data_IF_082002035863
#
_entry.id   IF_082002035863
#
_cell.length_a   1.000
_cell.length_b   1.000
_cell.length_c   1.000
_cell.angle_alpha   90.00
_cell.angle_beta   90.00
_cell.angle_gamma   90.00
#
_symmetry.space_group_name_H-M   'P 1'
#
loop_
_entity.id
_entity.type
_entity.pdbx_description
1 polymer ?
#
# COMPACT_ATOMS: atom_id res chain seq x y z
N UNK A 1 -6.91 -12.48 -1.43
CA UNK A 1 -7.12 -11.07 -1.91
C UNK A 1 -8.49 -10.64 -1.95
N UNK A 2 -8.65 -10.08 -0.94
CA UNK A 2 -10.09 -9.71 -1.66
C UNK A 2 -10.55 -8.35 -2.36
N UNK A 3 -11.99 -8.08 -3.16
CA UNK A 3 -11.94 -7.42 -4.31
C UNK A 3 -11.50 -5.73 -3.89
N UNK A 4 -11.60 -5.70 -2.53
CA UNK A 4 -11.50 -4.59 -1.69
C UNK A 4 -10.03 -4.17 -1.34
N UNK A 5 -9.47 -5.29 -1.78
CA UNK A 5 -7.71 -4.41 -1.06
C UNK A 5 -7.25 -4.56 -2.94
N UNK A 6 -7.53 -4.63 -3.12
CA UNK A 6 -7.08 -4.62 -5.12
C UNK A 6 -7.81 -3.48 -5.77
N UNK A 7 -8.46 -2.51 -4.79
CA UNK A 7 -8.88 -1.37 -5.21
C UNK A 7 -8.32 -0.44 -4.35
N UNK A 8 -7.73 -0.52 -2.79
CA UNK A 8 -7.07 0.02 -2.41
C UNK A 8 -5.69 0.11 -2.78
N UNK A 9 -5.15 -0.87 -3.69
CA UNK A 9 -3.73 -0.93 -4.24
C UNK A 9 -3.79 0.12 -5.86
N UNK A 10 -4.41 -0.34 -5.84
CA UNK A 10 -4.81 0.25 -7.58
C UNK A 10 -4.97 2.09 -7.12
N UNK A 11 -5.88 2.66 -5.97
CA UNK A 11 -5.93 3.84 -5.94
C UNK A 11 -4.80 4.43 -5.51
N UNK A 12 -3.49 3.70 -4.59
CA UNK A 12 -2.14 4.34 -4.01
C UNK A 12 -1.79 4.18 -5.19
N UNK A 13 -1.93 3.12 -6.31
CA UNK A 13 -0.96 3.53 -7.27
C UNK A 13 -1.16 4.51 -8.56
N UNK A 14 -2.43 4.60 -8.91
CA UNK A 14 -3.04 5.59 -10.22
C UNK A 14 -2.45 6.73 -9.13
N UNK A 15 -2.69 7.31 -7.61
CA UNK A 15 -2.37 8.60 -7.18
C UNK A 15 -0.99 8.68 -6.67
N UNK A 16 0.22 7.82 -7.11
CA UNK A 16 1.53 7.75 -6.85
C UNK A 16 2.08 8.22 -8.59
N UNK A 17 1.20 7.80 -9.38
CA UNK A 17 1.70 7.96 -10.68
C UNK A 17 1.38 9.81 -10.89
N UNK A 18 0.00 9.81 -10.71
CA UNK A 18 -0.49 11.22 -10.89
C UNK A 18 0.73 12.06 -10.31
N UNK A 19 0.49 12.04 -8.84
CA UNK A 19 1.60 13.08 -8.22
C UNK A 19 2.91 13.21 -8.74
N UNK A 20 3.29 12.16 -9.53
CA UNK A 20 4.62 12.21 -10.12
C UNK A 20 4.69 13.01 -11.06
N UNK A 21 3.86 12.67 -12.33
CA UNK A 21 3.42 13.42 -13.21
C UNK A 21 3.40 14.82 -12.99
N UNK A 22 2.86 15.41 -12.02
CA UNK A 22 2.34 16.74 -11.68
C UNK A 22 3.88 17.24 -11.15
N UNK A 23 4.83 16.40 -10.37
CA UNK A 23 5.73 17.15 -10.27
C UNK A 23 7.07 17.14 -11.11
N UNK A 24 7.01 16.17 -12.35
CA UNK A 24 7.87 16.06 -13.32
C UNK A 24 7.37 17.41 -14.04
N UNK A 25 6.20 17.69 -14.18
CA UNK A 25 5.39 19.50 -14.90
C UNK A 25 5.87 19.99 -14.17
N UNK A 26 5.82 20.28 -13.04
CA UNK A 26 6.13 21.37 -12.58
C UNK A 26 7.41 22.00 -12.52
N UNK A 27 8.57 20.50 -12.34
CA UNK A 27 10.08 20.83 -12.74
C UNK A 27 10.15 21.14 -13.87
N UNK A 28 10.08 21.02 -15.11
CA UNK A 28 10.28 21.23 -16.39
C UNK A 28 9.30 22.78 -16.87
N UNK A 29 8.40 23.43 -15.97
CA UNK A 29 8.26 24.63 -16.57
C UNK A 29 8.99 25.57 -15.43
N UNK A 30 9.06 25.62 -14.18
CA UNK A 30 9.75 26.11 -12.83
C UNK A 30 11.23 26.01 -12.57
N UNK A 31 11.93 24.84 -12.94
CA UNK A 31 13.76 25.02 -13.00
C UNK A 31 13.78 23.65 -14.07
N UNK A 32 13.86 24.21 -15.16
CA UNK A 32 14.15 22.73 -15.74
C UNK A 32 16.08 22.33 -15.77
N UNK A 33 16.97 23.28 -15.26
CA UNK A 33 18.19 22.92 -15.02
C UNK A 33 18.23 21.95 -13.63
N UNK A 34 17.40 22.42 -13.09
CA UNK A 34 17.73 21.67 -11.29
C UNK A 34 16.50 20.39 -11.49
N UNK A 35 17.42 18.83 -11.07
CA UNK A 35 16.33 17.97 -10.98
C UNK A 35 15.40 17.59 -9.69
N UNK A 36 14.65 19.13 -9.16
CA UNK A 36 14.41 18.67 -7.45
C UNK A 36 13.47 17.77 -7.24
N UNK A 37 12.96 17.29 -8.49
CA UNK A 37 11.59 16.45 -8.41
C UNK A 37 11.71 14.96 -7.78
N UNK A 38 12.99 14.37 -7.55
CA UNK A 38 13.68 13.12 -7.32
C UNK A 38 13.70 13.30 -5.72
N UNK A 39 13.80 14.45 -4.95
CA UNK A 39 13.46 14.57 -3.41
C UNK A 39 12.27 14.19 -2.49
N UNK A 40 10.70 14.74 -3.21
CA UNK A 40 9.86 14.02 -3.30
C UNK A 40 9.65 12.58 -3.70
N UNK A 41 9.80 12.41 -4.80
CA UNK A 41 9.92 11.27 -5.11
C UNK A 41 10.57 10.22 -4.33
N UNK A 42 11.39 10.60 -3.60
CA UNK A 42 12.45 9.53 -2.94
C UNK A 42 11.50 9.38 -1.64
N UNK A 43 11.49 10.51 -1.28
CA UNK A 43 10.94 10.96 0.48
C UNK A 43 9.46 10.45 0.57
N UNK A 44 8.89 10.78 -0.37
CA UNK A 44 7.42 10.47 -0.43
C UNK A 44 7.50 8.87 -0.76
N UNK A 45 7.86 8.19 -1.84
CA UNK A 45 7.85 6.80 -2.62
C UNK A 45 7.99 6.13 -1.42
N UNK A 46 9.13 6.41 -0.74
CA UNK A 46 9.48 5.61 0.30
C UNK A 46 8.63 4.89 1.18
N UNK A 47 8.01 6.35 1.57
CA UNK A 47 6.54 6.49 3.03
C UNK A 47 5.83 5.69 2.84
N UNK A 48 5.35 5.64 1.41
CA UNK A 48 3.78 4.95 0.56
C UNK A 48 4.37 3.58 0.87
N UNK A 49 5.84 3.10 0.53
CA UNK A 49 6.11 1.84 -0.20
C UNK A 49 6.33 1.06 1.29
N UNK A 50 6.69 1.64 2.64
CA UNK A 50 6.67 1.20 3.68
C UNK A 50 5.09 1.12 4.29
N UNK A 51 4.13 1.88 4.12
CA UNK A 51 3.09 1.89 4.71
C UNK A 51 1.80 1.32 3.75
N UNK A 52 2.76 0.97 2.54
CA UNK A 52 1.69 -0.23 1.55
C UNK A 52 2.13 -1.43 1.99
N UNK A 53 3.28 -1.97 2.71
CA UNK A 53 4.09 -3.07 3.01
C UNK A 53 3.68 -3.71 4.63
N UNK A 54 3.36 -2.90 5.53
CA UNK A 54 2.72 -2.98 6.50
C UNK A 54 1.40 -3.25 6.37
N UNK A 55 0.82 -2.28 5.01
CA UNK A 55 -0.50 -2.65 4.87
C UNK A 55 -0.54 -4.04 4.67
N UNK A 56 -0.44 -4.98 3.78
CA UNK A 56 -0.32 -6.43 3.27
C UNK A 56 0.10 -7.34 4.43
N UNK A 57 1.08 -7.09 5.11
CA UNK A 57 1.45 -7.96 5.97
C UNK A 57 0.28 -7.91 7.45
N UNK A 58 -0.05 -6.74 7.86
CA UNK A 58 -1.39 -6.67 8.71
C UNK A 58 -2.00 -7.53 8.08
N UNK A 59 -2.89 -7.36 6.95
CA UNK A 59 -3.77 -7.93 6.75
C UNK A 59 -3.52 -9.47 6.17
N UNK A 60 -2.21 -10.18 6.40
CA UNK A 60 -1.83 -11.31 6.40
C UNK A 60 -2.39 -11.75 7.53
N UNK A 61 -1.80 -11.59 8.66
CA UNK A 61 -1.79 -11.74 10.26
C UNK A 61 -2.97 -11.75 10.27
N UNK A 62 -4.44 -10.82 9.82
CA UNK A 62 -5.64 -11.20 10.25
C UNK A 62 -6.55 -11.91 9.73
N UNK A 63 -6.04 -12.23 8.63
CA UNK A 63 -6.37 -13.48 7.74
C UNK A 63 -5.95 -14.93 9.09
N UNK A 64 -4.98 -15.15 9.27
CA UNK A 64 -4.22 -16.37 9.69
C UNK A 64 -4.59 -16.35 11.37
N UNK A 65 -5.09 -15.72 11.65
CA UNK A 65 -6.22 -15.63 13.18
C UNK A 65 -7.38 -15.61 13.07
N UNK A 66 -8.13 -15.07 12.13
CA UNK A 66 -9.43 -16.20 11.75
C UNK A 66 -9.74 -17.20 11.17
N UNK A 67 -8.69 -17.99 10.22
CA UNK A 67 -8.34 -19.49 9.99
C UNK A 67 -8.17 -20.13 11.27
N UNK A 68 -7.14 -19.59 12.68
CA UNK A 68 -6.95 -19.99 13.27
C UNK A 68 -8.28 -20.31 14.67
N UNK A 69 -8.89 -19.16 14.71
CA UNK A 69 -9.90 -19.13 15.29
C UNK A 69 -11.34 -19.95 15.17
N UNK A 70 -11.45 -20.20 13.96
CA UNK A 70 -12.20 -21.27 13.11
C UNK A 70 -12.10 -22.26 13.53
N UNK A 71 -10.74 -22.73 13.03
CA UNK A 71 -10.65 -24.34 13.17
C UNK A 71 -10.10 -24.59 14.85
N UNK A 72 -10.01 -23.45 15.83
CA UNK A 72 -10.60 -23.99 17.53
C UNK A 72 -11.80 -23.95 17.56
N UNK A 73 -12.92 -23.02 17.06
CA UNK A 73 -14.12 -23.58 16.95
C UNK A 73 -14.96 -24.88 16.81
N UNK A 74 -14.10 -25.39 15.36
CA UNK A 74 -14.48 -26.36 15.14
C UNK A 74 -13.84 -27.77 16.19
N UNK A 75 -12.99 -27.96 16.64
CA UNK A 75 -12.70 -28.80 17.26
C UNK A 75 -13.05 -28.56 18.66
N UNK A 76 -13.39 -27.02 18.82
CA UNK A 76 -14.54 -27.35 20.15
C UNK A 76 -15.64 -27.79 20.25
N UNK A 77 -16.40 -27.78 19.20
CA UNK A 77 -17.81 -28.36 18.49
C UNK A 77 -17.56 -29.50 18.68
N UNK A 78 -16.57 -29.96 18.01
CA UNK A 78 -16.50 -31.76 18.16
C UNK A 78 -16.11 -32.33 19.19
N UNK A 79 -15.50 -31.64 20.18
CA UNK A 79 -15.42 -32.21 21.35
C UNK A 79 -16.24 -32.13 22.38
N UNK A 80 -17.15 -31.30 21.93
CA UNK A 80 -18.41 -31.13 23.28
C UNK A 80 -19.43 -32.21 22.53
#
# INVERSE_FOLDING_TARGET
MTEEEKKGFLIHLVVYILVNAVLIAINFIYSPDAIWFFYPLLGWGTGITAHYLNAVHWMERDLKKKETKAEYRVRESIRK
#
